data_IF_332072466339
#
_entry.id   IF_332072466339
#
_cell.length_a   1.000
_cell.length_b   1.000
_cell.length_c   1.000
_cell.angle_alpha   90.00
_cell.angle_beta   90.00
_cell.angle_gamma   90.00
#
_symmetry.space_group_name_H-M   'P 1'
#
loop_
_entity.id
_entity.type
_entity.pdbx_description
1 polymer ?
#
# COMPACT_ATOMS: atom_id res chain seq x y z
N UNK A 1 -1.09 -19.11 -7.31
CA UNK A 1 -0.49 -19.36 -6.37
C UNK A 1 -0.85 -20.77 -5.56
N UNK A 2 -0.40 -22.18 -5.06
CA UNK A 2 -1.20 -23.42 -4.79
C UNK A 2 -1.68 -23.22 -3.41
N UNK A 3 -2.50 -23.18 -3.39
CA UNK A 3 -3.63 -23.00 -2.39
C UNK A 3 -3.38 -24.31 -1.48
N UNK A 4 -3.02 -25.35 -1.99
CA UNK A 4 -2.53 -26.53 -0.75
C UNK A 4 -1.44 -26.23 -0.39
N UNK A 5 -0.52 -25.79 -0.96
CA UNK A 5 0.76 -25.65 -0.44
C UNK A 5 1.03 -24.91 0.47
N UNK A 6 0.10 -23.14 0.41
CA UNK A 6 -0.02 -22.82 1.48
C UNK A 6 -0.56 -22.68 2.46
N UNK A 7 -1.83 -23.40 2.62
CA UNK A 7 -2.79 -24.35 3.66
C UNK A 7 -2.10 -25.18 4.40
N UNK A 8 -0.68 -25.68 4.26
CA UNK A 8 -0.21 -26.78 4.16
C UNK A 8 0.89 -25.35 5.53
N UNK A 9 1.57 -24.51 4.48
CA UNK A 9 2.31 -23.97 5.82
C UNK A 9 1.25 -23.17 6.71
N UNK A 10 0.81 -22.67 6.43
CA UNK A 10 -0.55 -22.23 7.40
C UNK A 10 -0.75 -23.56 9.03
N UNK A 11 -1.09 -24.48 8.30
CA UNK A 11 -1.42 -25.22 9.45
C UNK A 11 -0.40 -26.07 10.34
N UNK A 12 1.39 -25.65 9.93
CA UNK A 12 2.46 -26.07 10.78
C UNK A 12 2.67 -24.55 11.43
N UNK A 13 2.25 -23.51 10.75
CA UNK A 13 2.52 -22.37 11.70
C UNK A 13 2.06 -21.83 13.03
N UNK A 14 2.92 -21.36 13.95
CA UNK A 14 2.60 -20.99 15.16
C UNK A 14 1.67 -20.13 15.22
N UNK A 15 1.51 -19.04 14.65
CA UNK A 15 0.92 -18.15 14.26
C UNK A 15 0.50 -17.87 12.63
N UNK A 16 -0.50 -17.11 12.48
CA UNK A 16 -1.07 -16.85 11.12
C UNK A 16 -1.32 -15.25 10.87
N UNK A 17 -0.85 -14.40 10.06
CA UNK A 17 -1.34 -13.19 9.93
C UNK A 17 -1.60 -12.69 8.86
N UNK A 18 -2.67 -12.58 8.41
CA UNK A 18 -3.23 -12.02 7.02
C UNK A 18 -3.78 -10.93 6.79
N UNK A 19 -3.95 -10.12 5.47
CA UNK A 19 -3.93 -8.83 5.38
C UNK A 19 -5.26 -8.62 4.64
N UNK A 20 -6.06 -9.68 4.39
CA UNK A 20 -7.87 -9.57 3.95
C UNK A 20 -8.52 -10.72 4.50
N UNK A 21 -9.90 -10.61 4.59
CA UNK A 21 -10.63 -11.70 4.66
C UNK A 21 -10.66 -12.82 3.40
N UNK A 22 -10.83 -12.80 2.72
CA UNK A 22 -10.88 -13.53 1.20
C UNK A 22 -9.20 -14.75 1.44
N UNK A 23 -8.09 -13.62 1.56
CA UNK A 23 -6.64 -14.68 1.69
C UNK A 23 -7.08 -15.74 3.10
N UNK A 24 -7.74 -15.00 4.23
CA UNK A 24 -8.12 -15.93 5.22
C UNK A 24 -9.05 -17.11 4.89
N UNK A 25 -10.21 -16.47 4.04
CA UNK A 25 -11.45 -18.10 3.54
C UNK A 25 -10.34 -18.64 2.37
N UNK A 26 -9.70 -18.25 1.85
CA UNK A 26 -8.65 -19.21 0.84
C UNK A 26 -7.94 -20.16 1.17
N UNK A 27 -7.18 -19.72 2.09
CA UNK A 27 -6.04 -20.82 3.02
C UNK A 27 -6.04 -21.24 3.89
N UNK A 28 -7.21 -20.44 4.83
CA UNK A 28 -7.52 -20.70 6.00
C UNK A 28 -8.28 -22.54 6.26
N UNK A 29 -8.72 -22.91 5.38
CA UNK A 29 -9.62 -23.99 5.55
C UNK A 29 -9.14 -25.23 6.52
N UNK A 30 -9.74 -25.55 7.09
CA UNK A 30 -8.77 -26.82 8.18
C UNK A 30 -7.89 -26.30 9.13
N UNK A 31 -7.54 -24.93 9.49
CA UNK A 31 -6.67 -24.39 9.84
C UNK A 31 -7.27 -24.41 11.57
N UNK A 32 -6.20 -25.21 12.64
CA UNK A 32 -6.86 -24.78 14.02
C UNK A 32 -6.53 -23.99 14.60
N UNK A 33 -5.62 -23.01 14.24
CA UNK A 33 -4.68 -21.72 15.27
C UNK A 33 -5.82 -20.33 14.26
N UNK A 34 -5.77 -19.88 15.22
CA UNK A 34 -6.30 -18.13 14.94
C UNK A 34 -5.58 -17.69 13.78
N UNK A 35 -6.34 -17.42 12.73
CA UNK A 35 -6.10 -16.16 11.53
C UNK A 35 -6.13 -15.27 12.23
N UNK A 36 -5.53 -14.07 12.54
CA UNK A 36 -5.39 -12.94 12.96
C UNK A 36 -5.54 -12.23 11.34
N UNK A 37 -6.82 -10.82 11.20
CA UNK A 37 -6.13 -10.45 9.89
C UNK A 37 -6.02 -9.10 10.20
N UNK A 38 -5.20 -8.36 9.79
CA UNK A 38 -4.48 -6.72 10.02
C UNK A 38 -3.95 -5.96 8.91
N UNK A 39 -4.07 -4.97 9.31
CA UNK A 39 -3.21 -4.43 8.06
C UNK A 39 -1.87 -4.57 7.29
N UNK A 40 -1.71 -4.09 6.75
CA UNK A 40 0.00 -4.41 6.15
C UNK A 40 0.83 -3.99 7.49
N UNK A 41 1.90 -4.42 7.84
CA UNK A 41 2.79 -4.38 8.82
C UNK A 41 3.62 -3.26 8.23
N UNK A 42 3.61 -2.69 7.24
CA UNK A 42 4.57 -1.73 6.11
C UNK A 42 4.10 -0.32 6.94
N UNK A 43 2.57 -0.18 7.51
CA UNK A 43 1.95 0.75 8.16
C UNK A 43 2.74 0.85 9.36
N UNK A 44 3.03 0.30 9.79
CA UNK A 44 4.07 0.23 11.58
C UNK A 44 4.99 0.76 11.02
N UNK A 45 5.70 0.30 10.44
CA UNK A 45 7.26 1.24 9.80
C UNK A 45 7.11 2.51 9.33
N UNK A 46 6.17 3.07 8.60
CA UNK A 46 5.74 4.29 8.22
C UNK A 46 5.92 5.06 9.69
N UNK A 47 5.35 4.97 10.45
CA UNK A 47 4.94 5.47 11.48
C UNK A 47 6.10 6.92 12.13
N UNK A 48 7.39 5.60 11.97
CA UNK A 48 9.01 7.29 12.00
C UNK A 48 8.95 7.88 10.78
N UNK A 49 8.33 8.20 9.59
CA UNK A 49 8.74 9.24 8.58
C UNK A 49 7.95 10.22 8.89
N UNK A 50 8.79 11.60 9.01
CA UNK A 50 8.02 12.41 8.96
C UNK A 50 7.18 13.65 7.40
N UNK A 51 6.58 13.53 7.21
CA UNK A 51 5.65 14.02 5.80
C UNK A 51 6.01 15.42 5.96
N UNK A 52 7.10 15.80 5.03
CA UNK A 52 7.24 17.57 4.26
C UNK A 52 6.94 17.40 2.77
N UNK A 53 5.59 17.44 2.75
CA UNK A 53 5.14 17.92 1.54
C UNK A 53 5.53 18.82 0.73
N UNK A 54 5.93 19.10 -0.40
CA UNK A 54 5.92 20.11 -1.04
C UNK A 54 4.98 20.54 -2.36
N UNK A 55 4.72 21.85 -2.29
CA UNK A 55 3.86 22.21 -2.82
C UNK A 55 3.57 21.68 -4.46
N UNK A 56 2.18 20.97 -4.81
CA UNK A 56 2.51 20.44 -6.22
C UNK A 56 3.62 19.35 -6.58
N UNK A 57 3.90 18.60 -5.62
CA UNK A 57 4.55 17.31 -5.72
C UNK A 57 3.77 16.34 -5.49
N UNK A 58 3.95 15.61 -6.67
CA UNK A 58 2.88 14.12 -6.60
C UNK A 58 4.09 13.05 -7.02
N UNK A 59 3.85 11.61 -5.81
CA UNK A 59 4.61 10.76 -6.42
C UNK A 59 3.43 10.00 -7.51
N UNK A 60 4.16 9.60 -8.51
CA UNK A 60 3.83 8.36 -9.15
C UNK A 60 4.25 6.98 -8.85
N UNK A 61 3.65 6.16 -8.53
CA UNK A 61 4.06 4.96 -7.85
C UNK A 61 3.16 3.70 -9.02
N UNK A 62 4.46 3.19 -10.04
CA UNK A 62 4.05 2.35 -11.11
C UNK A 62 4.20 1.23 -10.84
N UNK A 63 3.46 0.05 -11.21
CA UNK A 63 3.77 -1.10 -11.51
C UNK A 63 4.24 -1.87 -13.27
N UNK A 64 5.36 -1.78 -12.77
CA UNK A 64 5.70 -2.63 -14.32
C UNK A 64 5.01 -3.23 -15.48
N UNK A 65 4.44 -4.29 -14.57
CA UNK A 65 3.94 -5.72 -15.03
C UNK A 65 2.75 -5.50 -15.50
N UNK A 66 1.95 -4.78 -14.64
CA UNK A 66 0.31 -4.88 -14.66
C UNK A 66 -0.27 -3.69 -15.30
N UNK A 67 0.84 -2.45 -15.91
CA UNK A 67 0.13 -1.55 -16.67
C UNK A 67 1.17 -1.54 -17.18
N UNK A 68 0.63 -0.97 -19.03
CA UNK A 68 2.02 -0.97 -19.67
C UNK A 68 2.30 0.47 -19.39
N UNK A 69 3.53 0.55 -20.67
CA UNK A 69 4.37 2.11 -20.37
C UNK A 69 3.55 2.82 -21.25
N UNK A 70 2.57 2.80 -22.18
CA UNK A 70 1.88 4.08 -22.83
C UNK A 70 1.33 4.73 -21.67
N UNK A 71 0.44 3.68 -21.03
CA UNK A 71 -0.98 4.42 -19.97
C UNK A 71 0.13 4.48 -18.87
N UNK A 72 1.25 4.59 -18.68
CA UNK A 72 1.93 5.45 -17.44
C UNK A 72 2.62 6.69 -18.07
N UNK A 73 2.64 6.81 -18.83
CA UNK A 73 3.18 8.20 -19.79
C UNK A 73 1.92 9.02 -19.93
N UNK A 74 1.18 8.54 -20.04
CA UNK A 74 -0.26 9.38 -20.32
C UNK A 74 -0.83 9.68 -18.97
N UNK A 75 -0.81 8.68 -17.82
CA UNK A 75 -0.80 8.92 -16.60
C UNK A 75 -0.09 10.83 -15.81
N UNK A 76 0.93 10.17 -16.28
CA UNK A 76 1.82 11.12 -15.88
C UNK A 76 1.80 12.35 -16.52
N UNK A 77 1.60 12.40 -17.81
CA UNK A 77 1.25 13.77 -18.79
C UNK A 77 -0.27 14.24 -17.73
N UNK A 78 -1.19 13.81 -17.64
CA UNK A 78 -2.12 14.30 -17.24
C UNK A 78 -2.11 14.80 -16.09
N UNK A 79 -1.21 14.36 -14.94
CA UNK A 79 -0.56 15.08 -13.73
C UNK A 79 0.12 16.46 -14.07
N UNK A 80 1.09 16.11 -14.96
CA UNK A 80 1.76 17.36 -15.01
C UNK A 80 1.02 18.20 -15.52
N UNK A 81 -0.03 18.20 -16.90
CA UNK A 81 -1.07 19.14 -16.96
C UNK A 81 -1.78 19.54 -16.11
N UNK A 82 -1.77 18.86 -14.77
CA UNK A 82 -2.72 19.39 -13.51
C UNK A 82 -1.75 20.19 -13.11
N UNK A 83 -0.90 20.56 -13.07
CA UNK A 83 0.41 21.44 -12.55
C UNK A 83 1.05 20.74 -11.55
N UNK A 84 1.17 19.51 -11.36
CA UNK A 84 2.30 19.06 -10.55
C UNK A 84 3.52 18.77 -10.91
N UNK A 85 4.69 18.42 -9.82
CA UNK A 85 6.05 18.17 -10.35
C UNK A 85 5.71 17.03 -9.64
N UNK A 86 5.79 15.72 -10.93
CA UNK A 86 5.46 13.96 -10.99
C UNK A 86 7.02 13.39 -10.69
N UNK A 87 7.20 12.76 -8.99
CA UNK A 87 7.81 12.37 -8.86
C UNK A 87 7.74 10.90 -9.59
N UNK A 88 8.21 10.21 -10.17
CA UNK A 88 8.37 8.58 -10.80
C UNK A 88 8.93 7.75 -10.10
N UNK A 89 8.16 6.59 -9.17
CA UNK A 89 8.92 5.43 -8.40
C UNK A 89 7.88 4.31 -8.89
N UNK A 90 9.16 3.22 -9.20
CA UNK A 90 8.75 2.12 -9.23
C UNK A 90 8.38 0.91 -7.90
N UNK A 91 8.47 1.97 -6.92
CA UNK A 91 8.24 1.48 -5.40
C UNK A 91 8.81 0.28 -5.18
N UNK A 92 9.51 -0.12 -5.84
CA UNK A 92 10.90 -1.62 -5.67
C UNK A 92 12.14 -1.40 -5.27
N UNK A 93 13.01 -1.71 -4.20
CA UNK A 93 14.27 -1.57 -3.55
C UNK A 93 15.39 -2.05 -4.63
N UNK A 94 16.25 -1.12 -4.51
CA UNK A 94 17.92 -1.64 -5.21
C UNK A 94 18.49 -1.73 -4.74
N UNK A 95 19.79 -2.30 -5.42
CA UNK A 95 21.04 -2.52 -4.53
C UNK A 95 21.87 -0.40 -4.08
N UNK A 96 21.20 0.33 -4.80
CA UNK A 96 21.30 1.67 -4.72
C UNK A 96 20.95 2.20 -4.08
N UNK A 97 19.34 2.21 -4.38
CA UNK A 97 18.34 2.79 -3.34
C UNK A 97 17.27 1.85 -2.54
N UNK A 98 17.74 1.80 -1.31
CA UNK A 98 17.19 1.38 0.05
C UNK A 98 15.48 1.87 0.44
N UNK A 99 14.55 1.18 0.84
CA UNK A 99 13.63 1.34 0.98
C UNK A 99 12.96 2.37 1.74
N UNK A 100 14.04 3.02 2.76
CA UNK A 100 13.91 4.16 3.26
C UNK A 100 14.14 5.36 2.84
N UNK A 101 15.11 5.63 1.64
CA UNK A 101 15.43 6.61 0.37
C UNK A 101 14.04 6.50 -0.24
N UNK A 102 13.74 5.47 -1.00
CA UNK A 102 12.18 5.76 -1.78
C UNK A 102 11.47 6.32 -0.80
N UNK A 103 11.01 6.15 0.27
CA UNK A 103 10.17 6.68 1.47
C UNK A 103 10.31 8.15 1.35
N UNK A 104 11.48 8.68 1.64
CA UNK A 104 11.80 9.96 1.88
C UNK A 104 11.85 10.64 0.94
N UNK A 105 12.55 10.18 -0.38
CA UNK A 105 12.59 10.87 -1.79
C UNK A 105 11.11 11.32 -2.33
N UNK A 106 10.69 10.25 -2.28
CA UNK A 106 9.40 10.36 -3.07
C UNK A 106 8.07 10.67 -2.31
N UNK A 107 7.58 9.95 -1.37
CA UNK A 107 6.54 9.77 -0.64
C UNK A 107 6.25 11.07 0.28
N UNK A 108 7.45 11.18 1.35
CA UNK A 108 7.35 12.15 2.09
C UNK A 108 7.62 13.41 1.44
N UNK A 109 8.09 14.00 0.28
CA UNK A 109 7.53 15.06 -0.42
C UNK A 109 6.40 15.43 -1.10
N UNK A 110 5.80 14.42 -1.02
CA UNK A 110 4.54 14.69 -1.86
C UNK A 110 3.17 14.83 -1.41
N UNK A 111 3.00 16.11 -1.72
CA UNK A 111 1.09 15.52 -1.16
C UNK A 111 -0.13 15.40 -1.57
N UNK A 112 0.02 14.69 -2.69
CA UNK A 112 -0.62 13.88 -3.36
C UNK A 112 0.10 12.38 -3.93
N UNK A 113 -0.16 10.98 -3.96
CA UNK A 113 0.16 10.03 -4.55
C UNK A 113 -0.80 9.65 -5.58
N UNK A 114 -0.23 9.54 -6.89
CA UNK A 114 -1.12 8.34 -7.74
C UNK A 114 -0.46 7.01 -7.92
N UNK A 115 -1.26 6.12 -8.07
CA UNK A 115 -0.76 4.90 -7.98
C UNK A 115 -1.36 3.53 -8.74
N UNK A 116 -0.69 2.94 -9.58
CA UNK A 116 -1.09 1.85 -9.96
C UNK A 116 -0.74 0.12 -9.18
N UNK A 117 0.14 0.48 -8.26
CA UNK A 117 0.62 -0.50 -7.36
C UNK A 117 -0.12 -0.40 -5.79
N UNK A 118 -0.39 -1.70 -5.40
CA UNK A 118 -1.01 -1.91 -4.32
C UNK A 118 0.15 -1.25 -2.90
N UNK A 119 1.25 -1.08 -2.89
CA UNK A 119 2.14 -1.01 -1.89
C UNK A 119 2.43 0.65 -2.38
N UNK A 120 2.07 1.49 -3.47
CA UNK A 120 1.90 2.99 -3.22
C UNK A 120 0.56 3.17 -2.55
N UNK A 121 -0.36 2.97 -2.85
CA UNK A 121 -1.41 2.96 -1.87
C UNK A 121 -0.94 2.80 -0.14
N UNK A 122 -0.48 1.83 0.10
CA UNK A 122 -0.27 1.27 1.64
C UNK A 122 0.85 2.55 1.99
N UNK A 123 1.59 2.76 1.41
CA UNK A 123 2.31 3.75 1.71
C UNK A 123 1.86 4.69 2.11
N UNK A 124 1.02 5.29 0.99
CA UNK A 124 0.14 6.78 1.10
C UNK A 124 -0.35 6.99 2.21
N UNK A 125 -1.43 5.59 2.62
CA UNK A 125 -2.17 5.79 3.37
C UNK A 125 -1.38 5.80 4.71
N UNK A 126 -0.21 5.12 4.86
CA UNK A 126 0.41 4.64 6.58
C UNK A 126 0.80 5.97 6.80
N UNK A 127 1.40 6.72 5.62
CA UNK A 127 1.10 8.43 5.76
C UNK A 127 1.08 9.08 5.83
N UNK A 128 -0.30 8.96 5.84
CA UNK A 128 -1.81 9.96 5.90
C UNK A 128 -1.30 10.54 4.60
N UNK A 129 -0.88 10.55 3.42
CA UNK A 129 -1.13 11.03 2.48
C UNK A 129 -2.27 10.64 1.56
N UNK A 130 -3.00 11.27 1.51
CA UNK A 130 -4.38 11.50 0.20
C UNK A 130 -3.84 10.78 -1.17
N UNK A 131 -4.17 9.55 -1.35
CA UNK A 131 -3.93 9.24 -3.16
C UNK A 131 -4.51 8.65 -3.79
N UNK A 132 -4.81 8.33 -5.24
CA UNK A 132 -5.76 8.22 -6.29
C UNK A 132 -5.34 6.79 -7.04
N UNK A 133 -5.90 6.13 -6.96
CA UNK A 133 -5.48 4.67 -7.62
C UNK A 133 -6.21 4.19 -8.77
N UNK A 134 -5.07 3.87 -9.88
CA UNK A 134 -5.74 3.02 -10.80
C UNK A 134 -5.37 1.39 -10.28
N UNK A 135 -6.99 0.54 -9.85
CA UNK A 135 -6.75 -0.77 -9.88
C UNK A 135 -6.41 -1.86 -10.65
N UNK A 136 -4.94 -2.07 -10.76
CA UNK A 136 -4.20 -3.40 -11.75
C UNK A 136 -4.54 -4.69 -11.13
N UNK A 137 -5.29 -4.76 -10.19
CA UNK A 137 -6.00 -5.97 -9.57
C UNK A 137 -6.73 -6.15 -8.46
N UNK A 138 -7.44 -6.73 -7.90
CA UNK A 138 -8.53 -6.50 -6.69
C UNK A 138 -8.03 -6.30 -5.77
N UNK A 139 -6.62 -6.81 -5.16
CA UNK A 139 -5.84 -6.06 -3.95
C UNK A 139 -5.76 -4.66 -4.07
N UNK A 140 -6.12 -4.06 -4.61
CA UNK A 140 -6.32 -2.25 -4.49
C UNK A 140 -7.35 -2.05 -4.64
N UNK A 141 -8.89 -2.52 -5.08
CA UNK A 141 -9.85 -2.24 -5.05
C UNK A 141 -10.44 -2.93 -3.22
N UNK A 142 -9.50 -3.88 -2.86
CA UNK A 142 -10.14 -4.75 -1.54
C UNK A 142 -9.64 -3.98 -0.33
N UNK A 143 -8.31 -3.07 -0.52
CA UNK A 143 -7.61 -2.35 0.47
C UNK A 143 -8.22 -1.22 0.42
N UNK A 144 -8.57 -0.31 -0.95
CA UNK A 144 -9.23 0.51 -0.54
C UNK A 144 -10.98 0.74 0.11
N UNK A 145 -11.44 -0.42 -0.27
CA UNK A 145 -12.30 -0.87 0.66
C UNK A 145 -12.30 -0.94 1.95
N UNK A 146 -11.39 -1.62 2.48
CA UNK A 146 -11.02 -2.06 3.69
C UNK A 146 -10.80 -0.85 4.88
N UNK A 147 -9.56 -0.03 4.34
CA UNK A 147 -9.15 1.13 4.76
C UNK A 147 -9.65 2.25 4.28
N UNK A 148 -10.21 2.44 3.17
CA UNK A 148 -10.46 4.37 2.79
C UNK A 148 -8.85 5.16 2.61
N UNK A 149 -8.86 6.08 2.60
CA UNK A 149 -7.91 6.96 2.49
C UNK A 149 -7.88 7.57 1.09
N UNK A 150 -8.32 6.75 -0.03
CA UNK A 150 -8.24 7.61 -1.28
C UNK A 150 -9.34 6.98 -2.48
N UNK A 151 -9.31 7.53 -3.28
CA UNK A 151 -10.28 7.02 -4.26
C UNK A 151 -10.01 6.46 -5.77
N UNK A 152 -10.39 5.57 -6.35
CA UNK A 152 -10.47 5.06 -7.59
C UNK A 152 -10.54 5.40 -9.01
N UNK A 153 -9.76 5.70 -9.88
CA UNK A 153 -9.89 6.06 -10.97
C UNK A 153 -9.52 4.99 -12.09
N UNK A 154 -10.40 4.54 -13.84
CA UNK A 154 -10.91 3.18 -14.26
C UNK A 154 -9.90 4.22 -15.50
N UNK A 155 -9.54 5.27 -15.96
CA UNK A 155 -9.30 5.80 -17.14
C UNK A 155 -8.70 7.47 -16.55
N UNK A 156 -7.80 7.60 -17.53
CA UNK A 156 -7.19 9.29 -17.67
C UNK A 156 -7.74 10.42 -17.14
N UNK A 157 -9.62 10.65 -17.73
CA UNK A 157 -10.29 11.37 -17.52
C UNK A 157 -10.74 11.51 -16.19
N UNK A 158 -11.37 10.08 -15.66
CA UNK A 158 -11.82 10.30 -14.61
C UNK A 158 -10.40 10.83 -13.31
N UNK A 159 -9.20 10.47 -14.18
CA UNK A 159 -8.00 10.56 -13.25
C UNK A 159 -8.12 12.27 -13.20
N UNK A 160 -8.27 13.27 -14.32
CA UNK A 160 -8.16 14.34 -14.39
C UNK A 160 -9.15 15.47 -13.58
N UNK A 161 -10.19 15.01 -13.56
CA UNK A 161 -11.31 15.17 -12.25
C UNK A 161 -10.77 15.16 -11.33
N UNK A 162 -10.41 13.96 -10.72
CA UNK A 162 -10.10 13.67 -9.11
C UNK A 162 -8.78 14.62 -9.08
N UNK A 163 -7.72 15.04 -10.22
CA UNK A 163 -7.01 16.31 -9.75
C UNK A 163 -7.33 17.08 -9.51
N UNK A 164 -8.64 17.77 -10.14
CA UNK A 164 -9.16 19.15 -10.15
C UNK A 164 -9.98 19.18 -8.87
N UNK A 165 -9.82 18.35 -7.72
CA UNK A 165 -10.41 18.32 -6.44
C UNK A 165 -9.61 18.62 -5.23
N UNK A 166 -9.52 18.99 -4.01
CA UNK A 166 -8.65 19.42 -3.17
C UNK A 166 -8.98 18.26 -2.54
N UNK A 167 -7.35 17.92 -2.50
CA UNK A 167 -6.82 16.81 -1.64
C UNK A 167 -6.32 17.10 -0.20
N UNK A 168 -7.23 16.19 1.05
CA UNK A 168 -6.82 17.15 2.42
C UNK A 168 -6.07 15.60 3.03
N UNK A 169 -4.82 16.19 3.66
CA UNK A 169 -4.05 15.15 4.62
C UNK A 169 -5.39 14.06 5.38
N UNK A 170 -5.36 12.77 4.87
CA UNK A 170 -5.79 11.83 5.76
C UNK A 170 -5.01 11.87 7.64
N UNK A 171 -6.01 11.60 8.51
CA UNK A 171 -5.14 10.86 10.04
C UNK A 171 -4.58 9.83 9.73
N UNK A 172 -3.48 9.93 10.92
CA UNK A 172 -2.63 8.56 10.25
C UNK A 172 -3.58 7.27 10.71
N UNK A 173 -3.10 5.92 10.19
CA UNK A 173 -3.92 4.95 10.57
C UNK A 173 -3.67 4.31 12.14
N UNK A 174 -4.95 3.97 12.85
CA UNK A 174 -4.64 2.81 13.89
C UNK A 174 -4.13 2.23 13.58
N UNK A 175 -2.47 1.89 14.47
CA UNK A 175 -2.17 0.52 14.51
C UNK A 175 -2.10 -0.61 15.65
N UNK A 176 -3.86 -0.24 16.16
CA UNK A 176 -3.70 -1.24 17.71
C UNK A 176 -3.64 -2.80 17.10
N UNK A 177 -4.13 -3.50 16.50
CA UNK A 177 -3.86 -4.97 16.00
C UNK A 177 -3.23 -4.96 15.15
N UNK A 178 -2.27 -4.17 14.45
CA UNK A 178 -0.94 -4.11 14.02
C UNK A 178 0.29 -4.49 15.09
N UNK A 179 0.24 -3.98 16.31
CA UNK A 179 1.02 -3.71 17.31
C UNK A 179 0.67 -4.93 18.36
N UNK A 180 -0.88 -5.40 18.56
CA UNK A 180 -1.16 -6.52 19.59
C UNK A 180 -0.43 -7.79 18.46
N UNK A 181 -0.94 -7.81 17.56
CA UNK A 181 -0.07 -8.73 16.71
C UNK A 181 1.13 -9.38 16.88
N UNK A 182 2.41 -8.13 16.79
CA UNK A 182 3.44 -8.20 16.84
C UNK A 182 3.97 -8.85 18.28
N UNK A 183 3.00 -8.12 19.00
CA UNK A 183 3.59 -8.52 20.67
C UNK A 183 3.16 -10.00 20.87
N UNK A 184 2.25 -10.06 20.93
CA UNK A 184 1.51 -12.04 20.52
C UNK A 184 2.36 -12.65 19.88
N UNK A 185 2.86 -12.02 18.73
CA UNK A 185 3.98 -13.13 17.55
C UNK A 185 5.36 -13.46 18.80
N UNK A 186 5.84 -12.04 19.15
CA UNK A 186 7.44 -11.69 20.36
C UNK A 186 7.19 -12.72 21.33
N UNK A 187 6.04 -12.89 21.98
CA UNK A 187 5.36 -13.79 23.07
C UNK A 187 5.90 -14.99 22.83
N UNK A 188 5.15 -15.41 21.53
CA UNK A 188 5.01 -16.65 21.46
C UNK A 188 6.37 -17.42 20.72
N UNK A 189 7.19 -16.59 19.98
CA UNK A 189 8.49 -16.69 19.98
C UNK A 189 9.63 -16.99 20.87
N UNK A 190 9.48 -16.37 21.82
CA UNK A 190 10.03 -16.41 23.44
C UNK A 190 10.09 -17.87 23.90
N UNK A 191 9.10 -18.44 23.84
CA UNK A 191 8.42 -19.28 24.57
C UNK A 191 9.17 -20.91 24.08
N UNK A 192 9.55 -20.39 22.50
CA UNK A 192 9.85 -21.99 21.60
C UNK A 192 11.70 -21.89 21.91
N UNK A 193 11.80 -20.74 22.65
CA UNK A 193 13.80 -21.02 22.98
C UNK A 193 14.29 -21.02 24.45
#
# INVERSE_FOLDING_TARGET
CDVEAVNSVFKRALMVNVRDEVTAELYGAGIENEISITACPTIAYLRDFDVQAEAKTLTLSVHPELIDEQTHDRIQQVCEAAGYNVLLTKNVQTPEEGLEDIIRYYFCRSELVVSTRLHGAITAYGLGIPYLALPGDEKVREFQRLYGGGQLFDNTDALAELLAQTHVRQPLPNLGEILAFGERARVALAAIN
#
